data_IF_728473458269
#
_entry.id   IF_728473458269
#
_cell.length_a   1.000
_cell.length_b   1.000
_cell.length_c   1.000
_cell.angle_alpha   90.00
_cell.angle_beta   90.00
_cell.angle_gamma   90.00
#
_symmetry.space_group_name_H-M   'P 1'
#
loop_
_entity.id
_entity.type
_entity.pdbx_description
1 polymer ?
#
# COMPACT_ATOMS: atom_id res chain seq x y z
N UNK A 1 -3.76 3.56 2.11
CA UNK A 1 -3.96 3.20 0.58
C UNK A 1 -3.32 3.12 -0.48
N UNK A 2 -2.61 1.71 -0.60
CA UNK A 2 -3.10 0.64 -1.09
C UNK A 2 -2.20 -0.58 -1.21
N UNK A 3 -2.23 -1.69 -0.07
CA UNK A 3 -1.61 -2.75 -0.52
C UNK A 3 -2.21 -2.98 -1.81
N UNK A 4 -1.90 -2.41 -3.62
CA UNK A 4 -2.34 -2.67 -4.45
C UNK A 4 -2.09 -4.31 -4.81
N UNK A 5 -3.26 -4.91 -4.40
CA UNK A 5 -3.76 -6.35 -4.35
C UNK A 5 -4.05 -6.62 -6.18
N UNK A 6 -3.18 -7.05 -6.72
CA UNK A 6 -3.86 -7.78 -8.42
C UNK A 6 -4.00 -9.05 -7.82
N UNK A 7 -5.91 -9.15 -8.17
CA UNK A 7 -6.01 -10.68 -7.55
C UNK A 7 -5.37 -11.66 -9.29
N UNK A 8 -5.28 -13.26 -8.12
CA UNK A 8 -5.25 -14.49 -9.18
C UNK A 8 -6.53 -14.89 -8.94
N UNK A 9 -7.32 -15.87 -10.08
CA UNK A 9 -8.07 -16.50 -9.54
C UNK A 9 -8.60 -17.34 -8.30
N UNK A 10 -9.84 -17.31 -7.43
CA UNK A 10 -10.03 -17.71 -6.10
C UNK A 10 -9.90 -19.12 -6.16
N UNK A 11 -9.55 -19.99 -7.34
CA UNK A 11 -8.72 -21.10 -7.30
C UNK A 11 -7.68 -21.33 -7.12
N UNK A 12 -6.66 -20.46 -7.03
CA UNK A 12 -5.31 -20.37 -6.29
C UNK A 12 -4.89 -19.99 -4.80
N UNK A 13 -4.06 -20.71 -3.90
CA UNK A 13 -3.71 -20.43 -2.61
C UNK A 13 -2.64 -19.09 -2.76
N UNK A 14 -2.77 -18.61 -3.97
CA UNK A 14 -1.67 -17.05 -3.64
C UNK A 14 -2.01 -16.19 -4.74
N UNK A 15 -1.92 -14.70 -4.58
CA UNK A 15 -2.53 -13.44 -4.93
C UNK A 15 -1.17 -12.90 -5.26
N UNK A 16 -0.86 -11.90 -6.35
CA UNK A 16 -0.01 -10.27 -6.80
C UNK A 16 -0.34 -9.48 -5.70
N UNK A 17 0.96 -8.90 -5.37
CA UNK A 17 0.57 -7.92 -4.50
C UNK A 17 1.93 -6.92 -5.46
N UNK A 18 1.83 -5.97 -5.36
CA UNK A 18 2.33 -4.35 -5.42
C UNK A 18 2.68 -4.16 -3.99
N UNK A 19 4.39 -4.16 -4.18
CA UNK A 19 4.62 -4.17 -2.53
C UNK A 19 5.54 -2.45 -3.05
N UNK A 20 5.67 -1.35 -1.97
CA UNK A 20 6.44 -0.06 -2.64
C UNK A 20 7.34 0.02 -1.11
N UNK A 21 8.23 0.32 -1.02
CA UNK A 21 9.48 0.85 -0.05
C UNK A 21 9.50 2.66 -0.20
N UNK A 22 8.86 2.92 0.53
CA UNK A 22 8.80 4.09 0.65
C UNK A 22 10.02 4.76 1.15
N UNK A 23 11.14 4.29 1.69
CA UNK A 23 12.59 4.62 1.71
C UNK A 23 13.35 4.92 0.85
N UNK A 24 13.52 3.85 -0.45
CA UNK A 24 13.90 3.77 -1.46
C UNK A 24 13.41 3.84 -2.43
N UNK A 25 12.12 4.07 -2.76
CA UNK A 25 11.49 4.33 -3.74
C UNK A 25 10.79 2.61 -4.74
N UNK A 26 11.48 1.46 -4.28
CA UNK A 26 11.58 0.81 -4.75
C UNK A 26 10.36 0.01 -5.16
N UNK A 27 9.98 -1.08 -5.71
CA UNK A 27 8.21 -1.43 -6.32
C UNK A 27 8.60 -2.68 -6.94
N UNK A 28 8.15 -3.71 -6.08
CA UNK A 28 7.91 -5.34 -6.13
C UNK A 28 6.49 -5.48 -6.96
N UNK A 29 6.92 -6.86 -7.85
CA UNK A 29 5.63 -7.46 -7.71
C UNK A 29 5.61 -8.97 -7.28
N UNK A 30 5.18 -9.03 -5.79
CA UNK A 30 5.23 -10.16 -5.35
C UNK A 30 3.98 -11.21 -5.16
N UNK A 31 4.16 -12.73 -5.26
CA UNK A 31 3.23 -13.46 -5.00
C UNK A 31 2.80 -13.73 -3.49
N UNK A 32 2.09 -13.44 -2.78
CA UNK A 32 1.57 -13.12 -1.76
C UNK A 32 0.40 -14.52 -1.01
N UNK A 33 0.51 -15.45 0.07
CA UNK A 33 -0.81 -15.68 0.46
C UNK A 33 -2.25 -14.70 0.75
N UNK A 34 -3.73 -15.78 0.12
CA UNK A 34 -4.41 -14.57 0.27
C UNK A 34 -4.54 -14.93 1.94
N UNK A 35 -4.83 -13.27 2.23
CA UNK A 35 -5.38 -12.81 3.20
C UNK A 35 -6.42 -13.45 3.89
N UNK A 36 -6.31 -14.06 5.03
CA UNK A 36 -7.36 -15.05 6.52
C UNK A 36 -8.07 -13.79 6.48
N UNK A 37 -9.48 -14.28 6.36
CA UNK A 37 -11.06 -13.69 6.76
C UNK A 37 -11.40 -14.13 8.31
N UNK A 38 -11.63 -13.30 9.37
CA UNK A 38 -12.12 -13.60 10.05
C UNK A 38 -13.73 -12.61 10.04
N UNK A 39 -14.71 -13.41 11.14
CA UNK A 39 -16.04 -12.56 11.18
C UNK A 39 -15.97 -11.80 11.09
N UNK A 40 -16.96 -10.89 10.73
CA UNK A 40 -16.60 -9.57 10.01
C UNK A 40 -16.01 -9.15 9.38
N UNK A 41 -14.97 -10.23 8.27
CA UNK A 41 -14.54 -9.00 7.30
C UNK A 41 -14.82 -9.62 5.86
N UNK A 42 -14.63 -8.41 4.71
CA UNK A 42 -15.08 -9.17 3.57
C UNK A 42 -13.98 -8.93 2.55
N UNK A 43 -13.98 -10.11 1.97
CA UNK A 43 -12.37 -10.28 0.82
C UNK A 43 -12.93 -9.38 -0.11
N UNK A 44 -12.33 -8.68 -0.69
CA UNK A 44 -12.56 -7.71 -2.34
C UNK A 44 -12.09 -8.58 -3.22
N UNK A 45 -12.54 -8.96 -4.23
CA UNK A 45 -11.74 -9.12 -5.38
C UNK A 45 -11.92 -7.47 -6.76
N UNK A 46 -10.56 -7.21 -6.53
CA UNK A 46 -10.33 -6.12 -6.90
C UNK A 46 -10.13 -6.61 -9.11
N UNK A 47 -10.40 -5.99 -9.66
CA UNK A 47 -10.53 -6.08 -11.22
C UNK A 47 -9.42 -4.92 -11.69
N UNK A 48 -9.52 -3.38 -11.41
CA UNK A 48 -8.66 -2.91 -11.47
C UNK A 48 -8.12 -1.73 -10.28
N UNK A 49 -6.72 -0.83 -10.75
CA UNK A 49 -6.70 0.21 -9.29
C UNK A 49 -6.20 1.04 -10.58
N UNK A 50 -6.01 2.53 -9.87
CA UNK A 50 -5.35 3.69 -10.16
C UNK A 50 -4.52 3.76 -9.26
N UNK A 51 -3.33 4.79 -9.61
CA UNK A 51 -2.21 5.09 -8.86
C UNK A 51 -2.08 6.39 -9.00
N UNK A 52 -2.21 7.40 -7.98
CA UNK A 52 -2.39 9.19 -7.63
C UNK A 52 -0.90 9.60 -7.79
N UNK A 53 -0.33 10.12 -8.79
CA UNK A 53 0.73 10.70 -8.58
C UNK A 53 1.28 11.80 -7.53
N UNK A 54 -0.09 12.54 -7.38
CA UNK A 54 -0.11 13.52 -6.26
C UNK A 54 0.41 13.10 -5.00
N UNK A 55 -0.38 11.80 -4.41
CA UNK A 55 -0.84 11.46 -3.02
C UNK A 55 0.79 10.57 -3.16
N UNK A 56 0.97 9.70 -3.94
CA UNK A 56 2.22 9.01 -3.78
C UNK A 56 3.54 9.49 -3.31
N UNK A 57 3.68 10.64 -4.53
CA UNK A 57 4.82 11.25 -4.37
C UNK A 57 5.18 12.01 -2.52
N UNK A 58 4.11 12.86 -2.09
CA UNK A 58 3.93 13.73 -0.80
C UNK A 58 4.06 12.28 0.38
N UNK A 59 3.42 11.06 -0.34
CA UNK A 59 3.88 9.87 0.99
C UNK A 59 4.98 9.95 1.43
N UNK A 60 5.87 9.18 0.06
CA UNK A 60 7.33 9.15 0.12
C UNK A 60 8.13 10.36 0.61
N UNK A 61 7.89 12.01 0.77
CA UNK A 61 8.52 13.08 0.48
C UNK A 61 8.39 13.29 2.26
N UNK A 62 7.13 12.24 2.87
CA UNK A 62 6.69 12.73 4.21
C UNK A 62 7.67 11.55 4.73
N UNK A 63 7.80 10.13 4.12
CA UNK A 63 8.30 9.38 4.72
C UNK A 63 10.06 9.44 5.05
N UNK A 64 10.57 10.18 4.48
CA UNK A 64 11.84 10.65 3.74
C UNK A 64 12.18 11.42 5.12
N UNK A 65 11.60 12.46 5.74
CA UNK A 65 12.12 13.50 6.89
C UNK A 65 11.83 12.93 7.91
N UNK A 66 12.50 13.61 8.87
CA UNK A 66 12.93 12.92 10.66
C UNK A 66 11.82 13.50 11.14
N UNK A 67 11.76 13.20 12.17
CA UNK A 67 10.55 13.24 13.08
C UNK A 67 10.20 14.78 13.51
N UNK A 68 11.08 15.65 13.56
CA UNK A 68 10.67 16.69 13.77
C UNK A 68 10.15 17.88 12.29
N UNK A 69 10.97 16.96 11.15
CA UNK A 69 10.36 17.38 9.63
C UNK A 69 9.32 17.31 9.47
N UNK A 70 8.24 16.06 9.98
CA UNK A 70 7.06 15.65 9.96
C UNK A 70 6.20 16.38 11.15
N UNK A 71 7.22 17.10 11.75
CA UNK A 71 6.04 17.56 13.15
C UNK A 71 6.41 18.80 12.73
N UNK A 72 7.23 19.47 11.66
CA UNK A 72 7.01 20.83 10.91
C UNK A 72 6.17 20.64 9.88
N UNK A 73 6.32 19.84 9.30
CA UNK A 73 5.32 19.20 7.70
C UNK A 73 3.89 18.73 8.06
N UNK A 74 3.35 18.91 9.61
CA UNK A 74 2.12 18.85 10.06
C UNK A 74 1.66 19.19 11.42
N UNK A 75 1.84 20.58 11.35
CA UNK A 75 2.09 21.38 12.61
C UNK A 75 0.38 21.03 13.38
N UNK A 76 -0.31 20.36 12.74
CA UNK A 76 -1.69 20.22 12.92
C UNK A 76 -2.09 19.05 13.75
N UNK A 77 -1.15 18.16 13.70
CA UNK A 77 -1.17 16.48 14.76
C UNK A 77 -0.19 16.95 15.41
N UNK A 78 0.17 18.06 16.12
CA UNK A 78 1.15 18.36 16.99
C UNK A 78 0.33 18.78 18.49
#
# INVERSE_FOLDING_TARGET
FYNFCVFAPLREKKMKQIIQNYRTGDLELAEVPIPCFSSNTVLVKNVASLVSMGTERSIIELGQKSLLGKAKARPDLV
#
